data_IF_500032702051
#
_entry.id   IF_500032702051
#
_cell.length_a   1.000
_cell.length_b   1.000
_cell.length_c   1.000
_cell.angle_alpha   90.00
_cell.angle_beta   90.00
_cell.angle_gamma   90.00
#
_symmetry.space_group_name_H-M   'P 1'
#
loop_
_entity.id
_entity.type
_entity.pdbx_description
1 polymer ?
#
# COMPACT_ATOMS: atom_id res chain seq x y z
N UNK A 1 6.49 -56.32 28.30
CA UNK A 1 6.29 -55.03 28.11
C UNK A 1 5.82 -54.09 27.41
N UNK A 2 4.72 -53.39 27.13
CA UNK A 2 3.71 -53.07 26.21
C UNK A 2 4.56 -51.55 26.19
N UNK A 3 4.39 -50.89 25.17
CA UNK A 3 4.86 -49.64 24.88
C UNK A 3 3.82 -48.83 24.78
N UNK A 4 3.01 -48.31 25.48
CA UNK A 4 1.88 -46.77 24.97
C UNK A 4 2.28 -46.06 24.47
N UNK A 5 2.39 -45.65 22.86
CA UNK A 5 2.39 -44.57 22.52
C UNK A 5 1.17 -43.74 22.45
N UNK A 6 1.31 -42.74 22.94
CA UNK A 6 0.29 -41.76 23.34
C UNK A 6 0.04 -40.48 22.23
N UNK A 7 -0.72 -40.64 21.52
CA UNK A 7 -0.48 -39.98 20.04
C UNK A 7 -1.80 -38.89 20.72
N UNK A 8 -0.49 -37.40 20.39
CA UNK A 8 -1.43 -35.89 20.51
C UNK A 8 -2.27 -35.96 19.03
N UNK A 9 -3.06 -35.39 19.56
CA UNK A 9 -4.24 -35.32 18.35
C UNK A 9 -3.94 -33.70 18.68
N UNK A 10 -3.28 -33.11 17.31
CA UNK A 10 -3.56 -31.27 16.88
C UNK A 10 -4.83 -31.42 17.08
N UNK A 11 -5.04 -30.49 17.79
CA UNK A 11 -6.78 -29.60 17.81
C UNK A 11 -6.33 -28.84 16.64
N UNK A 12 -6.96 -29.05 15.77
CA UNK A 12 -7.12 -27.34 14.28
C UNK A 12 -7.73 -26.42 15.10
N UNK A 13 -6.79 -25.20 14.84
CA UNK A 13 -7.01 -23.89 15.41
C UNK A 13 -8.57 -23.25 14.30
N UNK A 14 -9.66 -22.71 14.47
CA UNK A 14 -10.58 -22.42 13.82
C UNK A 14 -9.87 -21.31 13.15
N UNK A 15 -9.68 -21.29 11.94
CA UNK A 15 -9.86 -20.14 10.82
C UNK A 15 -10.66 -18.97 11.07
N UNK A 16 -10.64 -18.39 11.60
CA UNK A 16 -11.90 -17.16 11.74
C UNK A 16 -11.67 -16.46 9.83
N UNK A 17 -12.69 -17.03 9.04
CA UNK A 17 -13.07 -16.46 7.94
C UNK A 17 -13.60 -14.82 8.13
N UNK A 18 -13.36 -13.39 8.14
CA UNK A 18 -14.49 -12.93 8.44
C UNK A 18 -15.79 -13.17 7.08
N UNK A 19 -16.89 -12.88 7.60
CA UNK A 19 -18.05 -12.96 6.99
C UNK A 19 -18.10 -11.90 6.00
N UNK A 20 -19.14 -12.44 4.72
CA UNK A 20 -18.49 -10.89 3.08
C UNK A 20 -19.17 -10.15 4.46
N UNK A 21 -20.39 -9.74 4.74
CA UNK A 21 -20.55 -8.81 5.53
C UNK A 21 -20.02 -8.02 6.78
N UNK A 22 -19.06 -8.87 7.41
CA UNK A 22 -17.88 -7.85 7.86
C UNK A 22 -17.32 -7.32 7.05
N UNK A 23 -16.23 -8.12 5.98
CA UNK A 23 -15.24 -7.78 5.10
C UNK A 23 -16.13 -5.74 4.40
N UNK A 24 -17.13 -6.22 4.17
CA UNK A 24 -17.92 -5.07 3.29
C UNK A 24 -18.00 -3.80 4.35
N UNK A 25 -18.77 -3.67 5.38
CA UNK A 25 -18.40 -2.93 7.01
C UNK A 25 -17.47 -2.76 6.87
N UNK A 26 -15.68 -2.77 6.87
CA UNK A 26 -14.97 -2.41 7.60
C UNK A 26 -14.56 -1.67 6.25
N UNK A 27 -14.63 -2.43 4.98
CA UNK A 27 -14.49 -1.60 3.91
C UNK A 27 -15.15 -0.17 3.42
N UNK A 28 -16.32 -0.10 3.72
CA UNK A 28 -16.86 1.08 4.23
C UNK A 28 -16.64 2.10 5.22
N UNK A 29 -16.60 1.75 6.28
CA UNK A 29 -15.76 2.67 7.36
C UNK A 29 -14.61 3.26 7.07
N UNK A 30 -13.66 2.32 6.48
CA UNK A 30 -12.38 2.77 5.98
C UNK A 30 -12.12 4.05 4.48
N UNK A 31 -13.22 3.19 3.69
CA UNK A 31 -13.25 4.48 2.48
C UNK A 31 -13.79 5.98 3.16
N UNK A 32 -14.80 5.91 4.32
CA UNK A 32 -15.58 7.08 4.92
C UNK A 32 -14.07 7.64 6.01
N UNK A 33 -13.60 7.31 6.18
CA UNK A 33 -11.74 7.34 6.89
C UNK A 33 -11.06 8.22 6.37
N UNK A 34 -10.46 7.49 5.09
CA UNK A 34 -9.88 8.19 3.74
C UNK A 34 -10.86 9.44 3.13
N UNK A 35 -12.19 9.29 3.19
CA UNK A 35 -12.73 10.29 2.65
C UNK A 35 -12.33 11.66 3.34
N UNK A 36 -12.62 11.57 4.66
CA UNK A 36 -12.28 12.67 5.82
C UNK A 36 -10.81 13.18 5.81
N UNK A 37 -9.99 12.24 6.02
CA UNK A 37 -8.81 12.90 6.00
C UNK A 37 -8.16 13.55 4.43
N UNK A 38 -8.47 13.07 3.32
CA UNK A 38 -8.29 13.52 2.00
C UNK A 38 -7.69 15.10 2.14
N UNK A 39 -8.08 16.17 2.58
CA UNK A 39 -8.18 17.17 2.24
C UNK A 39 -6.61 17.49 2.84
N UNK A 40 -6.39 17.15 3.45
CA UNK A 40 -4.81 17.22 4.94
C UNK A 40 -4.16 15.91 4.47
N UNK A 41 -4.27 14.97 4.37
CA UNK A 41 -3.39 13.87 3.78
C UNK A 41 -1.94 14.01 3.29
N UNK A 42 -1.87 15.22 2.22
CA UNK A 42 -0.50 15.48 1.88
C UNK A 42 0.09 16.34 3.09
N UNK A 43 0.05 17.47 3.76
CA UNK A 43 0.05 17.95 4.33
C UNK A 43 0.76 17.17 5.74
N UNK A 44 -0.14 16.81 6.06
CA UNK A 44 0.27 15.62 7.00
C UNK A 44 1.08 14.78 7.28
N UNK A 45 1.62 14.20 5.65
CA UNK A 45 2.92 13.69 5.35
C UNK A 45 3.46 14.20 4.76
N UNK A 46 4.09 15.29 4.80
CA UNK A 46 4.98 16.18 4.56
C UNK A 46 5.42 16.44 6.28
N UNK A 47 5.06 16.69 6.90
CA UNK A 47 4.95 16.82 8.05
C UNK A 47 5.50 15.75 8.91
N UNK A 48 5.07 15.17 9.27
CA UNK A 48 5.36 13.66 10.02
C UNK A 48 6.53 12.99 9.44
N UNK A 49 6.66 13.01 8.21
CA UNK A 49 8.07 12.66 7.26
C UNK A 49 9.26 13.89 7.19
N UNK A 50 9.04 14.41 7.49
CA UNK A 50 10.12 15.94 7.43
C UNK A 50 10.51 16.19 5.72
N UNK A 51 9.52 15.64 4.86
CA UNK A 51 9.28 15.64 3.03
C UNK A 51 10.46 14.54 2.52
N UNK A 52 10.81 13.55 3.95
CA UNK A 52 11.29 12.07 3.69
C UNK A 52 10.89 11.44 2.34
N UNK A 53 8.84 11.55 3.00
CA UNK A 53 7.98 10.45 2.10
C UNK A 53 8.43 10.76 0.72
N UNK A 54 9.08 12.01 0.17
CA UNK A 54 9.14 12.47 -1.37
C UNK A 54 10.23 11.59 -2.02
N UNK A 55 11.08 11.28 -1.30
CA UNK A 55 12.19 10.58 -1.70
C UNK A 55 11.79 8.62 -1.86
N UNK A 56 11.06 8.72 -0.24
CA UNK A 56 10.77 6.93 -0.06
C UNK A 56 9.91 6.98 -1.55
N UNK A 57 8.59 7.95 -2.00
CA UNK A 57 7.83 7.67 -3.02
C UNK A 57 9.54 7.07 -4.07
N UNK A 58 9.90 8.10 -4.40
CA UNK A 58 10.92 8.02 -5.45
C UNK A 58 11.98 6.64 -5.84
N UNK A 59 12.22 6.26 -4.83
CA UNK A 59 12.53 5.16 -4.65
C UNK A 59 11.91 3.90 -4.84
N UNK A 60 10.23 3.63 -4.71
CA UNK A 60 9.28 2.60 -4.74
C UNK A 60 8.91 2.92 -6.31
N UNK A 61 9.23 3.89 -7.14
CA UNK A 61 8.76 3.94 -8.60
C UNK A 61 10.36 3.51 -9.04
N UNK A 62 11.22 3.66 -8.27
CA UNK A 62 12.77 3.32 -9.21
C UNK A 62 12.88 1.41 -8.62
N UNK A 63 11.79 0.82 -7.94
CA UNK A 63 12.29 -0.54 -7.56
C UNK A 63 10.82 -0.74 -7.99
N UNK A 64 10.13 -0.42 -8.57
CA UNK A 64 8.53 -1.01 -9.41
C UNK A 64 9.07 -1.65 -11.14
N UNK A 65 10.34 -1.23 -11.22
CA UNK A 65 10.78 -1.56 -12.79
C UNK A 65 9.86 -1.24 -13.90
N UNK A 66 9.35 0.25 -13.75
CA UNK A 66 8.84 0.66 -14.84
C UNK A 66 9.55 1.59 -15.47
N UNK A 67 9.47 1.04 -16.93
CA UNK A 67 10.65 2.01 -18.22
C UNK A 67 9.54 3.14 -18.78
N UNK A 68 9.98 3.65 -19.66
CA UNK A 68 9.78 4.05 -20.26
C UNK A 68 9.10 3.79 -21.78
N UNK A 69 7.91 4.26 -22.22
CA UNK A 69 6.64 3.09 -22.94
C UNK A 69 5.64 2.33 -22.13
N UNK A 70 5.90 2.14 -20.82
CA UNK A 70 5.10 1.24 -20.29
C UNK A 70 3.80 1.48 -19.75
N UNK A 71 2.86 0.55 -19.43
CA UNK A 71 1.57 0.42 -18.77
C UNK A 71 1.92 0.30 -17.34
N UNK A 72 1.52 1.27 -16.55
CA UNK A 72 2.17 0.82 -15.30
C UNK A 72 0.55 1.39 -14.19
N UNK A 73 0.31 0.57 -13.05
CA UNK A 73 -0.44 0.58 -12.23
C UNK A 73 -0.39 1.34 -11.17
N UNK A 74 -0.78 1.85 -10.13
CA UNK A 74 -0.77 2.99 -8.91
C UNK A 74 -2.18 2.12 -8.14
N UNK A 75 -1.98 1.31 -7.36
CA UNK A 75 -3.41 1.05 -6.58
C UNK A 75 -3.40 1.87 -5.19
N UNK A 76 -4.78 2.17 -4.75
CA UNK A 76 -4.76 2.90 -3.31
C UNK A 76 -3.63 4.25 -3.63
N UNK A 77 -4.20 4.95 -5.16
CA UNK A 77 -3.42 6.07 -5.72
C UNK A 77 -2.98 7.14 -5.07
N UNK A 78 -4.81 7.29 -3.49
CA UNK A 78 -4.79 8.81 -3.27
C UNK A 78 -5.07 9.70 -4.11
N UNK A 79 -4.35 10.45 -3.64
CA UNK A 79 -4.27 11.94 -4.41
C UNK A 79 -2.93 11.96 -5.44
N UNK A 80 -2.69 10.92 -5.86
CA UNK A 80 -2.36 10.75 -6.79
C UNK A 80 -0.36 10.92 -7.17
N UNK A 81 -0.26 11.00 -6.16
CA UNK A 81 1.49 11.38 -6.17
C UNK A 81 2.24 10.52 -6.47
N UNK A 82 2.19 8.89 -6.52
CA UNK A 82 2.74 7.98 -7.29
C UNK A 82 2.23 7.86 -8.22
N UNK A 83 1.06 7.76 -9.03
CA UNK A 83 0.65 7.94 -10.10
C UNK A 83 1.29 8.89 -11.31
N UNK A 84 2.09 10.14 -10.34
CA UNK A 84 2.44 11.41 -11.21
C UNK A 84 3.61 10.93 -11.42
N UNK A 85 4.61 10.28 -10.65
CA UNK A 85 5.80 9.67 -10.70
C UNK A 85 5.79 8.79 -11.59
N UNK A 86 4.93 7.45 -11.86
CA UNK A 86 5.06 6.75 -12.37
C UNK A 86 4.46 7.10 -13.76
N UNK A 87 3.98 8.04 -14.11
CA UNK A 87 3.74 9.23 -15.60
C UNK A 87 4.67 9.49 -16.26
N UNK A 88 5.80 10.03 -14.90
CA UNK A 88 6.99 10.90 -15.51
C UNK A 88 8.26 9.47 -16.13
N UNK A 89 7.70 8.56 -15.46
CA UNK A 89 8.83 6.94 -15.66
C UNK A 89 8.49 6.98 -16.61
N UNK A 90 7.00 6.10 -16.94
CA UNK A 90 6.41 5.37 -18.35
C UNK A 90 6.58 6.51 -19.75
N UNK A 91 6.26 7.40 -19.33
CA UNK A 91 6.73 8.91 -20.29
C UNK A 91 5.94 8.91 -21.24
N UNK A 92 5.48 10.12 -22.27
CA UNK A 92 4.37 10.40 -22.91
C UNK A 92 3.72 9.24 -23.75
N UNK A 93 4.62 7.84 -23.90
CA UNK A 93 4.56 6.93 -24.95
C UNK A 93 3.79 5.57 -24.34
N UNK A 94 4.21 5.63 -22.72
CA UNK A 94 3.41 4.97 -22.05
C UNK A 94 2.40 5.37 -20.84
N UNK A 95 1.45 4.48 -20.79
CA UNK A 95 0.19 4.83 -19.26
C UNK A 95 0.12 4.43 -18.34
N UNK A 96 -0.18 5.49 -17.49
CA UNK A 96 -0.55 5.77 -16.34
C UNK A 96 -1.81 5.25 -15.24
N UNK A 97 -2.33 4.46 -14.91
CA UNK A 97 -3.30 4.09 -14.32
C UNK A 97 -3.63 4.52 -12.59
N UNK A 98 -4.01 5.27 -12.12
CA UNK A 98 -4.16 5.62 -10.45
C UNK A 98 -5.73 4.33 -10.45
N UNK A 99 -5.18 3.33 -9.44
CA UNK A 99 -6.87 2.81 -9.35
C UNK A 99 -7.01 3.67 -7.39
N UNK A 100 -7.88 3.55 -7.02
CA UNK A 100 -8.48 4.44 -5.65
C UNK A 100 -9.82 3.74 -5.54
N UNK A 101 -10.48 3.28 -4.45
CA UNK A 101 -11.96 3.41 -3.75
C UNK A 101 -12.67 4.27 -3.17
N UNK A 102 -11.52 5.59 -3.38
CA UNK A 102 -12.37 6.84 -2.36
C UNK A 102 -12.49 7.58 -4.00
N UNK A 103 -13.61 7.84 -4.13
CA UNK A 103 -13.87 8.72 -5.47
C UNK A 103 -13.20 10.59 -4.95
N UNK A 104 -13.68 10.69 -3.75
CA UNK A 104 -13.26 11.73 -3.07
C UNK A 104 -11.92 11.97 -3.59
N UNK A 105 -10.72 11.45 -2.97
CA UNK A 105 -9.35 11.33 -3.40
C UNK A 105 -8.71 11.35 -4.80
N UNK A 106 -9.81 10.74 -5.63
CA UNK A 106 -9.65 10.77 -7.09
C UNK A 106 -10.38 11.92 -7.83
N UNK A 107 -10.94 12.47 -7.29
CA UNK A 107 -11.34 14.49 -7.76
C UNK A 107 -10.00 14.99 -7.75
N UNK A 108 -9.88 14.77 -6.10
CA UNK A 108 -8.41 15.70 -5.95
C UNK A 108 -7.23 15.47 -6.61
N UNK A 109 -6.94 14.03 -6.93
CA UNK A 109 -6.14 13.55 -8.10
C UNK A 109 -6.13 14.05 -9.71
N UNK A 110 -7.27 14.33 -9.84
CA UNK A 110 -7.93 14.78 -11.16
C UNK A 110 -7.98 16.17 -10.96
N UNK A 111 -8.03 17.01 -10.37
CA UNK A 111 -7.91 18.42 -10.01
C UNK A 111 -6.21 18.74 -9.77
N UNK A 112 -5.33 17.94 -9.25
CA UNK A 112 -3.97 18.13 -9.16
C UNK A 112 -3.51 17.68 -10.62
N UNK A 113 -4.33 17.00 -11.47
CA UNK A 113 -3.57 16.56 -13.15
C UNK A 113 -3.78 17.97 -13.64
N UNK A 114 -5.13 18.70 -13.45
CA UNK A 114 -5.32 19.52 -14.46
C UNK A 114 -4.31 20.90 -14.10
N UNK A 115 -3.87 21.27 -12.87
CA UNK A 115 -3.05 22.38 -12.64
C UNK A 115 -1.97 21.98 -12.93
N UNK A 116 -1.08 20.60 -13.27
CA UNK A 116 -0.31 20.40 -13.79
C UNK A 116 -0.03 20.48 -15.54
N UNK A 117 1.24 21.50 -15.72
CA UNK A 117 2.04 21.47 -16.74
C UNK A 117 2.37 20.90 -17.90
N UNK A 118 3.15 18.93 -17.02
CA UNK A 118 3.91 18.42 -17.71
C UNK A 118 2.72 17.51 -18.77
N UNK A 119 3.76 17.73 -20.06
CA UNK A 119 2.90 16.67 -21.27
C UNK A 119 2.61 15.66 -21.03
N UNK A 120 3.46 14.51 -19.93
CA UNK A 120 3.33 13.43 -19.94
C UNK A 120 1.94 12.94 -18.53
N UNK A 121 1.71 13.71 -18.19
CA UNK A 121 0.28 13.98 -17.14
C UNK A 121 -1.33 13.26 -18.39
N UNK A 122 -0.74 13.91 -19.62
CA UNK A 122 -2.16 13.39 -20.20
C UNK A 122 -2.06 11.89 -20.43
N UNK A 123 -1.08 10.70 -19.58
CA UNK A 123 -1.37 9.77 -19.73
C UNK A 123 -2.09 9.08 -19.17
N UNK A 124 -2.54 10.04 -18.01
CA UNK A 124 -3.19 9.18 -16.69
C UNK A 124 -4.02 9.18 -16.62
N UNK A 125 -4.47 8.05 -16.37
CA UNK A 125 -6.22 7.67 -16.61
C UNK A 125 -6.71 7.10 -14.79
N UNK A 126 -7.37 7.74 -14.26
CA UNK A 126 -8.05 7.78 -13.24
C UNK A 126 -9.09 6.95 -12.71
N UNK A 127 -8.92 6.00 -11.95
CA UNK A 127 -10.17 5.04 -12.06
C UNK A 127 -10.89 4.38 -10.59
N UNK A 128 -12.41 4.48 -10.00
CA UNK A 128 -12.73 4.03 -9.08
C UNK A 128 -12.93 2.43 -8.67
N UNK A 129 -11.82 2.13 -7.88
CA UNK A 129 -12.05 0.30 -8.02
C UNK A 129 -11.53 -0.08 -6.74
N UNK A 130 -12.00 -1.62 -6.50
CA UNK A 130 -11.19 -2.69 -5.42
C UNK A 130 -9.86 -2.85 -5.41
N UNK A 131 -9.12 -3.22 -4.88
CA UNK A 131 -7.99 -3.67 -5.13
C UNK A 131 -8.27 -5.24 -4.44
N UNK A 132 -9.21 -5.15 -3.90
CA UNK A 132 -9.40 -7.15 -3.68
C UNK A 132 -9.96 -7.64 -5.54
N UNK A 133 -10.34 -6.70 -6.20
CA UNK A 133 -10.89 -7.00 -7.50
C UNK A 133 -10.75 -6.26 -8.37
N UNK A 134 -9.11 -6.52 -8.99
CA UNK A 134 -8.69 -5.19 -9.98
C UNK A 134 -9.34 -5.62 -10.96
N UNK A 135 -10.34 -4.35 -12.01
CA UNK A 135 -11.12 -4.62 -13.06
C UNK A 135 -10.22 -4.35 -14.30
N UNK A 136 -8.89 -5.15 -14.16
CA UNK A 136 -8.24 -5.61 -15.69
C UNK A 136 -8.02 -6.88 -15.62
N UNK A 137 -7.55 -7.23 -16.85
CA UNK A 137 -7.87 -8.63 -17.41
C UNK A 137 -6.40 -8.80 -16.69
N UNK A 138 -6.12 -10.23 -17.12
CA UNK A 138 -4.23 -10.78 -17.09
C UNK A 138 -3.27 -10.40 -17.51
N UNK A 139 -2.11 -10.16 -17.07
CA UNK A 139 -1.19 -10.08 -17.61
C UNK A 139 -1.03 -8.33 -17.99
N UNK A 140 -1.87 -7.64 -17.87
CA UNK A 140 -2.14 -5.94 -18.65
C UNK A 140 -0.53 -4.82 -18.38
N UNK A 141 -0.25 -5.30 -16.90
CA UNK A 141 0.87 -4.16 -16.49
C UNK A 141 2.13 -4.74 -16.69
N UNK A 142 2.99 -3.27 -16.86
CA UNK A 142 4.77 -3.80 -16.65
C UNK A 142 5.08 -3.38 -15.40
N UNK A 143 4.83 -2.79 -14.81
CA UNK A 143 4.88 -2.55 -13.41
C UNK A 143 3.65 -2.14 -12.76
N UNK A 144 3.57 -2.39 -11.44
CA UNK A 144 2.78 -1.79 -10.64
C UNK A 144 2.87 -1.48 -9.18
N UNK A 145 2.52 -0.11 -8.46
CA UNK A 145 2.70 0.28 -7.23
C UNK A 145 1.65 0.15 -6.60
N UNK A 146 2.34 0.46 -5.34
CA UNK A 146 1.22 0.89 -3.99
C UNK A 146 1.93 1.22 -2.78
N UNK A 147 1.60 2.78 -2.71
CA UNK A 147 2.36 3.72 -1.49
C UNK A 147 0.90 3.72 -0.25
N UNK A 148 1.57 3.26 0.85
CA UNK A 148 0.88 3.58 2.12
C UNK A 148 -1.23 2.89 2.24
N UNK A 149 -1.17 1.91 1.22
CA UNK A 149 -2.40 1.48 1.20
C UNK A 149 -2.53 0.03 1.19
N UNK A 150 -1.26 -0.58 1.37
CA UNK A 150 -1.71 -2.22 1.53
C UNK A 150 -1.83 -2.61 3.10
N UNK A 151 -1.64 -2.08 3.92
CA UNK A 151 -1.86 -2.18 5.59
C UNK A 151 -3.24 -1.84 5.65
N UNK A 152 -3.84 -0.70 4.87
CA UNK A 152 -5.45 -0.38 4.74
C UNK A 152 -6.42 -1.63 3.79
N UNK A 153 -5.70 -2.50 3.58
CA UNK A 153 -6.50 -3.69 2.82
C UNK A 153 -6.81 -4.15 3.83
N UNK A 154 -8.63 -5.24 3.61
CA UNK A 154 -8.98 -6.11 4.61
C UNK A 154 -8.64 -7.47 4.55
N UNK A 155 -8.09 -7.61 3.17
CA UNK A 155 -8.12 -9.13 2.25
C UNK A 155 -6.91 -8.95 1.86
N UNK A 156 -5.24 -8.72 2.16
CA UNK A 156 -4.38 -8.31 1.79
C UNK A 156 -3.57 -9.61 1.12
N UNK A 157 -4.34 -10.78 1.29
CA UNK A 157 -3.78 -11.88 0.75
C UNK A 157 -4.44 -12.06 -0.62
N UNK A 158 -5.99 -11.74 -1.02
CA UNK A 158 -6.60 -11.71 -2.20
C UNK A 158 -5.95 -10.25 -2.47
N UNK A 159 -5.66 -9.65 -2.17
CA UNK A 159 -5.24 -7.63 -2.78
C UNK A 159 -3.79 -8.05 -3.56
N UNK A 160 -2.70 -9.19 -2.99
CA UNK A 160 -1.76 -9.40 -3.55
C UNK A 160 -1.67 -10.60 -4.52
N UNK A 161 -2.69 -11.74 -4.66
CA UNK A 161 -2.84 -11.90 -5.53
C UNK A 161 -3.44 -11.48 -6.82
N UNK A 162 -4.60 -10.52 -6.74
CA UNK A 162 -4.62 -9.52 -7.71
C UNK A 162 -3.85 -9.25 -8.36
N UNK A 163 -3.02 -8.46 -8.09
CA UNK A 163 -1.75 -8.02 -8.09
C UNK A 163 -0.91 -8.59 -9.27
N UNK A 164 -0.60 -9.76 -8.33
CA UNK A 164 0.19 -10.63 -9.30
C UNK A 164 -0.43 -11.07 -9.99
N UNK A 165 -1.73 -11.27 -10.56
CA UNK A 165 -2.79 -11.89 -11.97
C UNK A 165 -2.74 -10.64 -12.83
N UNK A 166 -2.83 -9.13 -12.36
CA UNK A 166 -2.69 -8.28 -13.64
C UNK A 166 -1.42 -7.37 -14.30
N UNK A 167 -0.24 -8.40 -12.91
CA UNK A 167 0.79 -8.37 -13.87
C UNK A 167 1.63 -9.12 -14.66
N UNK A 168 2.67 -8.26 -15.71
CA UNK A 168 2.74 -9.58 -16.66
C UNK A 168 4.07 -10.19 -16.43
N UNK A 169 4.25 -11.67 -17.07
CA UNK A 169 5.41 -12.38 -16.39
C UNK A 169 6.57 -11.81 -16.45
N UNK A 170 7.34 -11.79 -15.38
CA UNK A 170 8.69 -11.05 -15.14
C UNK A 170 8.66 -9.43 -14.46
N UNK A 171 7.59 -8.83 -14.44
CA UNK A 171 7.38 -7.80 -13.96
C UNK A 171 7.37 -7.60 -12.43
N UNK A 172 7.45 -6.34 -12.10
CA UNK A 172 7.27 -6.14 -10.71
C UNK A 172 6.15 -5.40 -10.02
N UNK A 173 5.87 -5.50 -8.62
CA UNK A 173 5.12 -5.04 -8.15
C UNK A 173 6.74 -4.03 -7.01
N UNK A 174 5.95 -2.78 -6.30
CA UNK A 174 6.76 -2.21 -5.47
C UNK A 174 5.76 -1.51 -4.64
N UNK A 175 6.00 -2.24 -3.06
CA UNK A 175 4.69 -1.71 -2.28
C UNK A 175 5.36 -1.17 -0.90
N UNK A 176 5.36 0.14 -1.25
CA UNK A 176 5.87 0.99 0.03
C UNK A 176 4.76 1.05 1.38
N UNK A 177 4.73 0.73 2.56
CA UNK A 177 4.37 1.25 3.38
C UNK A 177 5.04 1.42 4.76
N UNK A 178 4.32 1.66 5.51
CA UNK A 178 4.91 1.61 7.55
C UNK A 178 5.44 0.51 7.78
N UNK A 179 6.55 0.42 8.09
CA UNK A 179 7.32 -1.16 8.45
C UNK A 179 7.05 -1.38 9.84
N UNK A 180 6.72 -2.70 10.06
CA UNK A 180 6.66 -3.23 11.27
C UNK A 180 7.86 -3.57 11.75
N UNK A 181 8.90 -2.54 12.45
CA UNK A 181 10.39 -3.42 12.74
C UNK A 181 10.21 -4.36 13.92
N UNK A 182 10.51 -5.35 13.69
CA UNK A 182 11.55 -6.54 14.83
C UNK A 182 12.46 -6.15 15.55
N UNK A 183 12.74 -4.52 15.44
CA UNK A 183 13.89 -4.39 16.46
C UNK A 183 13.06 -3.26 17.19
N UNK A 184 13.44 -3.75 18.57
CA UNK A 184 13.34 -3.03 19.49
C UNK A 184 13.49 -1.27 19.47
N UNK A 185 14.47 -1.31 19.22
CA UNK A 185 14.58 0.55 19.09
C UNK A 185 13.99 0.71 18.10
N UNK A 186 13.77 0.77 16.84
CA UNK A 186 13.30 1.20 15.60
C UNK A 186 11.98 1.05 16.06
N UNK A 187 11.25 -0.09 16.72
CA UNK A 187 10.09 0.76 17.33
C UNK A 187 9.61 1.33 18.50
N UNK A 188 10.85 1.72 19.03
CA UNK A 188 10.02 2.98 20.41
C UNK A 188 10.55 4.07 19.74
N UNK A 189 11.72 4.11 18.70
CA UNK A 189 11.84 5.04 18.46
C UNK A 189 10.80 5.84 17.11
N UNK A 190 10.47 4.73 16.59
CA UNK A 190 8.77 4.83 15.56
C UNK A 190 7.69 4.82 16.40
N UNK A 191 7.55 4.35 17.60
CA UNK A 191 6.24 4.97 18.28
C UNK A 191 6.62 6.46 19.48
N UNK A 192 7.45 6.94 19.67
CA UNK A 192 7.90 8.02 20.08
C UNK A 192 7.69 9.14 19.34
N UNK A 193 7.87 9.07 17.82
CA UNK A 193 8.05 10.06 16.91
C UNK A 193 6.29 9.98 16.79
N UNK A 194 5.59 8.71 16.31
CA UNK A 194 4.48 8.73 16.31
C UNK A 194 3.50 9.66 17.20
N UNK A 195 3.64 9.37 18.55
CA UNK A 195 2.84 9.77 19.62
C UNK A 195 3.17 11.10 19.81
N UNK A 196 4.22 12.14 19.68
CA UNK A 196 4.52 13.22 19.89
C UNK A 196 4.63 14.03 18.61
N UNK A 197 5.13 13.26 17.50
CA UNK A 197 4.81 14.39 16.22
C UNK A 197 3.12 14.19 16.12
N UNK A 198 2.88 13.18 15.72
CA UNK A 198 1.64 12.84 15.07
C UNK A 198 0.41 13.43 16.15
N UNK A 199 0.66 13.26 17.39
CA UNK A 199 -0.72 13.82 18.47
C UNK A 199 -0.69 15.15 18.56
N UNK A 200 0.20 15.58 18.48
CA UNK A 200 0.71 17.54 18.45
C UNK A 200 -0.28 18.47 17.35
N UNK A 201 -0.25 17.32 15.82
CA UNK A 201 -0.85 17.96 15.13
C UNK A 201 -2.47 17.23 14.91
N UNK A 202 -2.38 16.09 15.53
CA UNK A 202 -3.66 15.41 14.88
C UNK A 202 -5.07 16.35 15.68
N UNK A 203 -4.63 17.07 16.85
CA UNK A 203 -5.07 17.24 18.46
C UNK A 203 -5.74 18.89 17.82
N UNK A 204 -4.43 19.32 16.77
CA UNK A 204 -4.63 20.90 16.30
C UNK A 204 -5.84 20.70 15.21
N UNK A 205 -6.11 19.46 14.24
CA UNK A 205 -7.31 19.36 13.47
C UNK A 205 -8.45 18.70 13.94
N UNK A 206 -8.37 17.85 14.96
CA UNK A 206 -9.48 17.35 15.34
C UNK A 206 -9.54 15.42 14.93
N UNK A 207 -8.26 15.37 14.32
CA UNK A 207 -8.26 13.98 13.84
C UNK A 207 -7.32 12.56 14.93
N UNK A 208 -8.13 13.21 15.69
CA UNK A 208 -7.16 11.55 17.32
C UNK A 208 -8.05 10.15 16.40
N UNK A 209 -9.22 10.22 16.04
CA UNK A 209 -9.32 8.72 15.71
C UNK A 209 -8.78 8.23 14.81
N UNK A 210 -8.54 9.14 13.33
CA UNK A 210 -7.40 9.06 12.73
C UNK A 210 -6.14 8.40 13.07
N UNK A 211 -6.00 8.71 14.20
CA UNK A 211 -4.31 8.57 14.31
C UNK A 211 -4.46 7.50 15.30
N UNK A 212 -5.38 7.40 16.05
CA UNK A 212 -5.55 5.70 16.80
C UNK A 212 -5.61 5.21 15.52
N UNK A 213 -6.66 5.30 14.41
CA UNK A 213 -6.04 4.43 13.09
C UNK A 213 -4.96 3.60 12.65
N UNK A 214 -3.99 4.80 12.46
CA UNK A 214 -2.77 4.74 11.78
C UNK A 214 -1.98 3.75 12.63
N UNK A 215 -1.85 4.00 14.61
CA UNK A 215 -1.14 3.37 15.29
C UNK A 215 -1.50 1.45 15.41
N UNK A 216 -2.88 1.73 15.31
CA UNK A 216 -2.87 0.08 15.49
C UNK A 216 -3.59 -0.37 13.79
N UNK A 217 -3.07 0.09 12.67
CA UNK A 217 -2.96 -0.12 11.61
C UNK A 217 -1.36 -1.11 11.25
N UNK A 218 -0.67 -0.28 11.95
CA UNK A 218 0.67 -0.28 11.48
C UNK A 218 1.29 -1.46 12.86
N UNK A 219 0.29 -1.56 13.78
CA UNK A 219 0.62 -3.06 14.87
C UNK A 219 0.13 -4.02 14.28
N UNK A 220 -1.21 -3.73 13.64
CA UNK A 220 -1.21 -5.17 12.79
C UNK A 220 -1.29 -5.35 11.83
N UNK A 221 -0.10 -4.51 10.93
CA UNK A 221 0.77 -4.85 9.48
C UNK A 221 1.91 -6.00 9.51
N UNK A 222 1.88 -6.61 8.85
CA UNK A 222 2.74 -7.14 8.34
C UNK A 222 3.79 -7.05 8.77
N UNK A 223 4.99 -7.79 9.28
CA UNK A 223 6.90 -7.71 8.88
C UNK A 223 7.17 -8.01 7.76
N UNK A 224 8.30 -7.51 7.37
CA UNK A 224 8.86 -7.60 6.07
C UNK A 224 8.95 -9.37 5.85
N UNK A 225 9.34 -10.14 6.72
CA UNK A 225 9.47 -11.59 6.27
C UNK A 225 8.09 -12.30 6.15
N UNK A 226 6.80 -11.89 6.76
CA UNK A 226 5.81 -12.21 6.37
C UNK A 226 4.60 -11.51 5.19
N UNK A 227 5.28 -10.67 4.72
CA UNK A 227 4.90 -10.15 3.52
C UNK A 227 5.95 -10.16 2.22
N UNK A 228 7.27 -10.58 2.53
CA UNK A 228 7.87 -11.86 1.57
C UNK A 228 7.11 -13.27 1.63
N UNK A 229 6.98 -13.75 2.33
CA UNK A 229 6.40 -15.23 2.65
C UNK A 229 4.57 -14.84 1.86
N UNK A 230 4.29 -13.85 1.83
CA UNK A 230 2.72 -13.99 1.48
C UNK A 230 2.76 -13.51 -0.05
N UNK A 231 4.03 -13.01 -0.44
CA UNK A 231 4.44 -12.66 -2.01
C UNK A 231 4.56 -13.36 -2.81
N UNK A 232 5.52 -14.55 -2.11
CA UNK A 232 5.51 -15.97 -2.53
C UNK A 232 4.49 -16.89 -2.51
N UNK A 233 3.75 -17.33 -1.29
CA UNK A 233 2.40 -17.73 -1.42
C UNK A 233 1.11 -17.51 -2.32
N UNK A 234 1.43 -15.81 -3.22
CA UNK A 234 0.18 -15.77 -3.89
C UNK A 234 0.35 -15.67 -5.51
N UNK A 235 1.93 -16.61 -5.69
CA UNK A 235 2.65 -17.22 -6.64
C UNK A 235 3.34 -15.69 -7.56
N UNK A 236 4.10 -14.68 -6.68
CA UNK A 236 5.24 -14.25 -7.25
C UNK A 236 6.33 -15.28 -7.50
N UNK A 237 7.44 -15.20 -8.20
CA UNK A 237 8.45 -15.76 -8.30
C UNK A 237 9.91 -15.36 -7.41
N UNK A 238 9.78 -14.26 -6.95
CA UNK A 238 10.44 -13.62 -5.76
C UNK A 238 10.03 -12.46 -5.30
N UNK A 239 10.64 -12.61 -4.20
CA UNK A 239 9.69 -11.44 -3.18
C UNK A 239 11.11 -10.84 -2.31
N UNK A 240 11.23 -9.48 -1.78
CA UNK A 240 12.30 -8.61 -0.94
C UNK A 240 11.39 -7.70 -0.46
N UNK A 241 12.04 -7.19 1.09
CA UNK A 241 11.46 -6.46 1.70
C UNK A 241 12.81 -5.59 2.17
N UNK A 242 12.76 -4.42 1.73
CA UNK A 242 14.05 -3.61 2.16
C UNK A 242 13.33 -2.50 3.14
N UNK A 243 13.57 -2.68 4.23
CA UNK A 243 13.96 -1.25 5.39
C UNK A 243 14.31 -0.18 4.85
N UNK A 244 13.59 1.28 4.65
CA UNK A 244 13.82 3.01 4.81
C UNK A 244 13.80 3.40 6.07
N UNK A 245 14.93 4.76 5.93
CA UNK A 245 14.23 5.58 6.85
C UNK A 245 14.75 4.75 8.48
N UNK A 246 15.43 4.65 8.53
CA UNK A 246 16.11 3.50 10.17
C UNK A 246 15.03 2.80 10.49
N UNK A 247 14.08 1.91 9.37
CA UNK A 247 13.26 1.00 9.23
C UNK A 247 12.01 1.60 9.80
N UNK A 248 11.70 2.73 10.04
CA UNK A 248 10.05 3.12 10.13
C UNK A 248 8.89 2.90 8.57
N UNK A 249 9.90 2.91 7.37
CA UNK A 249 9.30 2.58 6.70
C UNK A 249 10.00 1.12 5.61
N UNK A 250 9.28 0.25 5.04
CA UNK A 250 9.58 -1.01 4.04
C UNK A 250 8.82 -0.95 2.92
N UNK A 251 9.71 -1.33 1.87
CA UNK A 251 8.87 -1.37 0.39
C UNK A 251 9.75 -2.64 -0.04
N UNK A 252 8.21 -3.35 -0.35
CA UNK A 252 8.09 -4.62 -0.64
C UNK A 252 8.59 -4.72 -1.95
N UNK A 253 9.42 -5.52 -2.94
CA UNK A 253 9.95 -5.49 -4.63
C UNK A 253 9.37 -7.77 -4.76
N UNK A 254 8.16 -7.40 -5.10
CA UNK A 254 8.25 -8.91 -5.57
C UNK A 254 8.05 -8.93 -7.67
N UNK A 255 8.58 -9.56 -8.07
CA UNK A 255 8.79 -10.24 -9.13
C UNK A 255 7.60 -11.05 -9.66
N UNK A 256 6.59 -10.95 -10.34
CA UNK A 256 5.58 -12.01 -10.99
C UNK A 256 6.30 -13.18 -11.53
#
# INVERSE_FOLDING_TARGET
MASLHLGLSSIPRPSFRPTCNLIIRCSAERQALFNRIAPVYDNLNDLLSLGQHRIWKRMAISWSGAKEGDNALDICCGSGDLTFLLSERVGPRGKAVGLDFSNEQLLIASTRQKLRSKTCYKNIKWMEGNALELPFPDSSFDAVTIGYGLRNVVDRHKAMAEICRVLKPGSMVSVLDFNKSINPLSTAIQELMIDNIVVSVASGYGLENEYKYLKSSIKDFLTGNELEKLALEVGFSNAKHFEIGFGFMGNLVAIR
#
